data_IF_547998530867
#
_entry.id   IF_547998530867
#
_cell.length_a   1.000
_cell.length_b   1.000
_cell.length_c   1.000
_cell.angle_alpha   90.00
_cell.angle_beta   90.00
_cell.angle_gamma   90.00
#
_symmetry.space_group_name_H-M   'P 1'
#
loop_
_entity.id
_entity.type
_entity.pdbx_description
1 polymer ?
#
# COMPACT_ATOMS: atom_id res chain seq x y z
N UNK A 1 -37.66 5.25 -80.65
CA UNK A 1 -36.15 5.22 -80.86
C UNK A 1 -35.31 5.84 -80.04
N UNK A 2 -33.88 5.84 -79.65
CA UNK A 2 -32.92 6.63 -79.16
C UNK A 2 -32.31 6.43 -77.78
N UNK A 3 -31.61 5.09 -77.64
CA UNK A 3 -31.12 5.06 -76.66
C UNK A 3 -29.87 5.56 -75.81
N UNK A 4 -30.11 4.82 -74.72
CA UNK A 4 -30.30 5.69 -73.25
C UNK A 4 -28.51 5.18 -72.73
N UNK A 5 -27.89 6.49 -71.85
CA UNK A 5 -26.73 6.25 -71.28
C UNK A 5 -27.00 6.54 -69.74
N UNK A 6 -26.01 5.08 -69.67
CA UNK A 6 -26.17 5.00 -68.48
C UNK A 6 -25.01 5.85 -67.24
N UNK A 7 -25.52 6.53 -66.46
CA UNK A 7 -24.99 7.05 -65.41
C UNK A 7 -23.53 5.82 -64.75
N UNK A 8 -22.50 5.83 -64.92
CA UNK A 8 -21.65 5.36 -63.74
C UNK A 8 -22.37 5.40 -62.39
N UNK A 9 -22.28 4.50 -61.71
CA UNK A 9 -22.97 4.52 -60.44
C UNK A 9 -21.43 4.13 -59.60
N UNK A 10 -21.43 5.11 -58.54
CA UNK A 10 -20.14 5.09 -57.70
C UNK A 10 -20.58 4.35 -57.48
N UNK A 11 -19.91 3.13 -57.70
CA UNK A 11 -19.77 1.85 -56.42
C UNK A 11 -19.03 2.58 -55.44
N UNK A 12 -19.67 2.62 -54.37
CA UNK A 12 -19.21 3.01 -53.01
C UNK A 12 -18.34 1.17 -52.92
N UNK A 13 -16.82 1.54 -53.47
CA UNK A 13 -15.83 0.50 -52.47
C UNK A 13 -16.21 0.12 -50.58
N UNK A 14 -17.33 -0.21 -50.29
CA UNK A 14 -17.18 -0.99 -48.99
C UNK A 14 -16.22 -1.96 -49.65
N UNK A 15 -14.74 -1.86 -49.33
CA UNK A 15 -13.44 -2.31 -49.16
C UNK A 15 -13.92 -2.57 -47.32
N UNK A 16 -14.45 -3.70 -47.05
CA UNK A 16 -14.71 -4.46 -45.71
C UNK A 16 -13.23 -4.07 -44.85
N UNK A 17 -12.91 -3.34 -44.61
CA UNK A 17 -11.45 -3.58 -43.82
C UNK A 17 -11.27 -4.18 -42.77
N UNK A 18 -11.78 -5.70 -43.06
CA UNK A 18 -12.29 -6.43 -42.24
C UNK A 18 -10.90 -6.65 -41.42
N UNK A 19 -9.13 -6.80 -42.06
CA UNK A 19 -8.23 -6.43 -41.45
C UNK A 19 -7.93 -4.93 -40.11
N UNK A 20 -9.09 -3.91 -40.55
CA UNK A 20 -8.73 -2.89 -40.17
C UNK A 20 -9.62 -2.77 -38.78
N UNK A 21 -10.60 -3.44 -39.12
CA UNK A 21 -11.92 -4.03 -38.00
C UNK A 21 -11.03 -4.77 -37.09
N UNK A 22 -10.45 -5.97 -37.55
CA UNK A 22 -10.04 -6.96 -36.49
C UNK A 22 -9.09 -6.57 -35.86
N UNK A 23 -7.79 -5.43 -36.27
CA UNK A 23 -7.02 -5.10 -35.76
C UNK A 23 -7.56 -3.42 -34.66
N UNK A 24 -8.38 -3.25 -34.62
CA UNK A 24 -9.25 -2.21 -34.40
C UNK A 24 -10.16 -2.98 -32.65
N UNK A 25 -10.85 -4.53 -33.20
CA UNK A 25 -11.11 -5.19 -32.18
C UNK A 25 -10.26 -5.60 -31.03
N UNK A 26 -9.11 -6.60 -31.63
CA UNK A 26 -7.82 -6.97 -31.00
C UNK A 26 -7.22 -5.40 -30.20
N UNK A 27 -7.07 -4.56 -30.46
CA UNK A 27 -6.38 -3.68 -29.66
C UNK A 27 -7.92 -2.83 -28.83
N UNK A 28 -9.24 -3.08 -28.92
CA UNK A 28 -9.96 -2.80 -27.84
C UNK A 28 -10.19 -3.90 -27.34
N UNK A 29 -10.33 -5.37 -27.49
CA UNK A 29 -10.12 -6.46 -26.45
C UNK A 29 -8.87 -6.70 -25.40
N UNK A 30 -7.78 -5.95 -26.23
CA UNK A 30 -6.78 -5.99 -25.48
C UNK A 30 -6.24 -4.50 -24.73
N UNK A 31 -7.28 -3.45 -25.15
CA UNK A 31 -7.08 -2.98 -24.35
C UNK A 31 -8.62 -2.73 -23.16
N UNK A 32 -9.43 -3.19 -23.75
CA UNK A 32 -10.77 -4.13 -22.49
C UNK A 32 -10.10 -5.07 -21.29
N UNK A 33 -9.13 -5.63 -21.80
CA UNK A 33 -8.52 -6.96 -20.84
C UNK A 33 -7.25 -6.42 -20.34
N UNK A 34 -6.80 -5.09 -20.51
CA UNK A 34 -5.84 -4.12 -19.80
C UNK A 34 -6.82 -3.25 -18.63
N UNK A 35 -7.99 -3.00 -19.14
CA UNK A 35 -8.98 -2.01 -17.71
C UNK A 35 -9.77 -2.78 -18.14
N UNK A 36 -9.92 -3.88 -18.14
CA UNK A 36 -10.93 -4.93 -17.09
C UNK A 36 -10.77 -4.59 -15.75
N UNK A 37 -11.29 -3.82 -15.06
CA UNK A 37 -11.13 -3.23 -13.66
C UNK A 37 -11.42 -4.83 -13.01
N UNK A 38 -10.73 -5.28 -12.04
CA UNK A 38 -10.71 -6.07 -10.95
C UNK A 38 -12.42 -6.29 -10.81
N UNK A 39 -12.93 -7.71 -10.42
CA UNK A 39 -13.63 -8.18 -9.84
C UNK A 39 -14.28 -7.17 -9.31
N UNK A 40 -13.94 -6.07 -8.78
CA UNK A 40 -14.26 -4.91 -7.60
C UNK A 40 -14.95 -3.65 -8.20
N UNK A 41 -14.60 -3.52 -10.04
CA UNK A 41 -14.49 -2.90 -10.32
C UNK A 41 -14.10 -1.54 -10.58
N UNK A 42 -12.32 -1.30 -10.13
CA UNK A 42 -11.18 -0.72 -9.45
C UNK A 42 -10.79 -0.28 -11.15
N UNK A 43 -10.44 0.72 -11.25
CA UNK A 43 -9.17 1.25 -11.94
C UNK A 43 -8.14 0.45 -11.89
N UNK A 44 -6.71 0.07 -13.08
CA UNK A 44 -5.94 0.05 -12.44
C UNK A 44 -5.06 0.88 -11.69
N UNK A 45 -5.16 2.64 -11.93
CA UNK A 45 -4.83 3.56 -10.90
C UNK A 45 -4.79 3.40 -9.58
N UNK A 46 -6.86 3.41 -9.49
CA UNK A 46 -7.29 2.47 -8.05
C UNK A 46 -6.36 1.87 -6.92
N UNK A 47 -6.05 0.53 -7.48
CA UNK A 47 -5.54 -0.72 -7.36
C UNK A 47 -4.02 -0.48 -7.15
N UNK A 48 -3.23 0.27 -7.79
CA UNK A 48 -2.00 0.50 -7.60
C UNK A 48 -1.97 1.72 -6.19
N UNK A 49 -2.65 2.36 -6.46
CA UNK A 49 -2.62 3.40 -5.26
C UNK A 49 -2.94 2.34 -3.38
N UNK A 50 -3.90 1.80 -4.10
CA UNK A 50 -4.60 0.73 -2.55
C UNK A 50 -3.65 0.35 -2.11
N UNK A 51 -2.72 -0.86 -3.34
CA UNK A 51 -1.23 -1.21 -3.14
C UNK A 51 -0.18 -0.92 -2.39
N UNK A 52 -0.22 0.52 -3.13
CA UNK A 52 1.48 1.39 -2.58
C UNK A 52 0.85 1.76 -0.79
N UNK A 53 -0.34 2.10 -0.71
CA UNK A 53 -0.88 2.20 0.70
C UNK A 53 -0.65 1.25 1.64
N UNK A 54 -1.19 0.21 0.93
CA UNK A 54 -1.28 -1.01 2.23
C UNK A 54 0.40 -1.46 2.41
N UNK A 55 1.26 -1.41 1.45
CA UNK A 55 2.65 -1.78 1.07
C UNK A 55 3.13 -0.26 2.53
N UNK A 56 2.99 0.63 2.45
CA UNK A 56 3.57 1.81 2.86
C UNK A 56 3.09 2.05 4.63
N UNK A 57 2.04 1.13 5.09
CA UNK A 57 1.21 0.79 6.33
C UNK A 57 2.07 -0.79 6.18
N UNK A 58 2.03 -1.80 6.05
CA UNK A 58 2.68 -3.09 6.52
C UNK A 58 4.11 -2.27 6.69
N UNK A 59 5.35 -1.80 5.86
CA UNK A 59 6.25 -1.56 6.64
C UNK A 59 6.51 -0.57 7.58
N UNK A 60 5.58 0.24 8.06
CA UNK A 60 5.26 1.34 9.30
C UNK A 60 5.22 0.15 10.55
N UNK A 61 4.13 -0.30 10.36
CA UNK A 61 3.67 -1.57 11.27
C UNK A 61 4.56 -2.50 11.53
N UNK A 62 5.48 -3.15 11.00
CA UNK A 62 7.11 -3.86 10.89
C UNK A 62 7.83 -3.11 11.61
N UNK A 63 7.82 -2.14 11.29
CA UNK A 63 9.35 -1.29 12.00
C UNK A 63 8.86 -0.64 13.47
N UNK A 64 7.64 -0.49 13.47
CA UNK A 64 7.23 0.14 15.11
C UNK A 64 6.92 -1.13 15.85
N UNK A 65 6.54 -2.67 15.53
CA UNK A 65 7.03 -3.61 15.83
C UNK A 65 8.09 -4.49 16.21
N UNK A 66 8.91 -4.17 15.48
CA UNK A 66 10.25 -4.27 15.72
C UNK A 66 10.91 -3.66 16.52
N UNK A 67 10.63 -2.03 16.57
CA UNK A 67 11.52 -1.05 17.62
C UNK A 67 10.79 -1.63 18.87
N UNK A 68 9.62 -1.74 19.30
CA UNK A 68 8.99 -2.06 20.52
C UNK A 68 9.54 -3.55 20.70
N UNK A 69 9.41 -4.59 19.93
CA UNK A 69 10.46 -5.99 20.48
C UNK A 69 11.59 -5.67 20.86
N UNK A 70 12.47 -4.91 19.88
CA UNK A 70 14.13 -4.96 20.71
C UNK A 70 14.14 -4.05 22.00
N UNK A 71 13.07 -3.05 22.15
CA UNK A 71 13.09 -2.61 23.44
C UNK A 71 12.90 -3.24 24.15
N UNK A 72 12.03 -3.91 24.43
CA UNK A 72 11.29 -4.83 25.33
C UNK A 72 11.98 -6.22 25.87
N UNK A 73 13.15 -6.54 24.81
CA UNK A 73 14.05 -7.23 24.79
C UNK A 73 15.32 -7.10 25.85
N UNK A 74 15.26 -5.33 25.53
CA UNK A 74 16.24 -4.51 26.15
C UNK A 74 16.43 -4.41 27.87
N UNK A 75 14.92 -4.40 27.70
CA UNK A 75 14.60 -3.98 29.16
C UNK A 75 14.64 -5.27 29.83
N UNK A 76 14.03 -6.23 29.47
CA UNK A 76 14.28 -7.72 30.48
C UNK A 76 15.46 -7.76 30.66
N UNK A 77 16.80 -7.78 29.30
CA UNK A 77 18.09 -7.99 29.82
C UNK A 77 18.37 -6.81 31.30
N UNK A 78 18.30 -5.52 30.70
CA UNK A 78 18.68 -4.55 31.80
C UNK A 78 17.68 -5.13 33.29
N UNK A 79 16.57 -5.07 33.37
CA UNK A 79 16.18 -5.81 34.50
C UNK A 79 16.77 -7.16 35.09
N UNK A 80 17.07 -7.88 34.21
CA UNK A 80 17.94 -9.31 34.88
C UNK A 80 18.98 -8.98 35.39
N UNK A 81 20.02 -8.07 34.57
CA UNK A 81 21.28 -7.47 35.34
C UNK A 81 21.11 -7.04 36.38
N UNK A 82 20.35 -6.21 36.52
CA UNK A 82 19.67 -5.03 37.86
C UNK A 82 19.58 -6.33 39.41
N UNK A 83 19.12 -7.36 39.00
CA UNK A 83 19.05 -8.27 40.14
C UNK A 83 20.16 -8.41 40.99
N UNK A 84 21.59 -8.18 40.20
CA UNK A 84 22.91 -8.17 40.24
C UNK A 84 23.38 -6.91 41.17
N UNK A 85 22.94 -5.92 41.09
CA UNK A 85 23.03 -4.78 41.79
C UNK A 85 22.61 -4.92 43.06
N UNK A 86 23.48 -4.60 44.19
CA UNK A 86 23.59 -5.11 45.73
C UNK A 86 23.06 -3.56 46.38
N UNK A 87 23.67 -2.42 45.50
CA UNK A 87 23.26 -1.17 46.04
C UNK A 87 21.94 -0.65 45.39
N UNK A 88 20.98 -0.69 46.93
CA UNK A 88 19.64 -0.59 46.28
C UNK A 88 18.77 0.94 46.03
N UNK A 89 19.72 1.66 45.77
CA UNK A 89 19.52 2.98 45.99
C UNK A 89 19.77 3.05 44.33
N UNK A 90 21.00 2.27 43.74
CA UNK A 90 21.48 2.81 42.27
C UNK A 90 20.42 1.59 41.61
N UNK A 91 20.10 0.72 42.00
CA UNK A 91 18.59 -0.44 41.79
C UNK A 91 17.30 -0.16 41.17
N UNK A 92 17.06 0.79 42.11
CA UNK A 92 16.17 1.41 42.08
C UNK A 92 15.78 2.33 41.08
N UNK A 93 16.87 3.45 41.08
CA UNK A 93 17.02 4.40 39.54
C UNK A 93 16.66 3.67 38.40
N UNK A 94 17.73 2.50 37.90
CA UNK A 94 17.76 1.57 36.92
C UNK A 94 16.05 1.12 37.10
N UNK A 95 15.16 0.82 38.38
CA UNK A 95 14.26 0.37 37.97
C UNK A 95 13.06 1.26 37.54
N UNK A 96 13.24 2.46 37.97
CA UNK A 96 12.77 3.57 37.64
C UNK A 96 12.80 4.06 36.18
N UNK A 97 14.25 4.09 35.59
CA UNK A 97 14.42 4.82 34.12
C UNK A 97 13.97 3.24 33.62
N UNK A 98 14.27 2.00 33.66
CA UNK A 98 12.93 1.41 33.05
C UNK A 98 11.47 1.21 32.66
N UNK A 99 10.64 1.59 33.70
CA UNK A 99 9.65 1.80 34.07
C UNK A 99 8.79 2.91 32.66
N UNK A 100 9.92 4.40 33.34
CA UNK A 100 9.54 5.27 32.02
C UNK A 100 9.73 4.92 30.65
N UNK A 101 10.39 4.01 30.37
CA UNK A 101 11.01 3.84 29.18
C UNK A 101 9.76 2.70 28.59
N UNK A 102 9.08 1.70 29.87
CA UNK A 102 8.09 1.03 29.02
C UNK A 102 6.69 2.17 28.76
N UNK A 103 6.49 3.06 29.85
CA UNK A 103 5.51 4.29 29.79
C UNK A 103 5.73 4.28 28.69
N UNK A 104 6.96 4.84 28.08
CA UNK A 104 7.05 5.94 26.66
C UNK A 104 6.77 5.17 25.49
N UNK A 105 7.33 3.91 25.49
CA UNK A 105 6.96 2.90 24.44
C UNK A 105 5.42 2.71 24.32
N UNK A 106 4.72 2.26 25.57
CA UNK A 106 3.29 2.35 25.71
C UNK A 106 2.27 3.31 25.09
N UNK A 107 2.66 4.48 25.40
CA UNK A 107 2.34 5.95 25.08
C UNK A 107 2.57 6.39 23.31
N UNK A 108 3.81 5.55 22.81
CA UNK A 108 4.12 5.93 21.38
C UNK A 108 3.06 4.73 20.67
N UNK A 109 3.50 3.61 21.04
CA UNK A 109 2.83 2.77 20.00
C UNK A 109 1.41 2.49 20.43
N UNK A 110 0.41 2.46 21.45
CA UNK A 110 -0.73 2.50 21.73
C UNK A 110 -1.70 2.58 21.07
N UNK A 111 -1.45 3.32 19.88
CA UNK A 111 -2.40 3.26 19.18
C UNK A 111 -2.33 2.30 17.79
N UNK A 112 -1.26 1.52 17.80
CA UNK A 112 -1.31 -0.01 17.63
C UNK A 112 -2.12 -1.15 17.83
N UNK A 113 -2.58 -0.84 18.81
CA UNK A 113 -3.04 -1.80 20.35
C UNK A 113 -4.42 -1.68 20.12
N UNK A 114 -4.77 -0.35 19.36
CA UNK A 114 -6.49 -0.21 19.39
C UNK A 114 -7.20 -0.02 17.78
N UNK A 115 -6.52 -0.90 17.19
CA UNK A 115 -7.10 -1.28 15.83
C UNK A 115 -7.98 -2.29 16.01
N UNK A 116 -9.64 -1.82 16.01
CA UNK A 116 -10.68 -2.37 16.44
C UNK A 116 -10.73 -3.58 15.56
N UNK A 117 -12.11 -4.68 16.13
CA UNK A 117 -11.73 -6.03 15.41
C UNK A 117 -12.68 -5.75 14.19
N UNK A 118 -12.45 -6.77 13.15
CA UNK A 118 -13.58 -6.67 12.29
C UNK A 118 -14.90 -6.84 12.34
N UNK A 119 -15.87 -6.00 11.92
CA UNK A 119 -17.00 -6.34 12.44
C UNK A 119 -18.28 -7.45 11.37
N UNK A 120 -19.07 -8.10 11.91
CA UNK A 120 -19.30 -9.04 11.13
C UNK A 120 -20.05 -8.98 9.62
N UNK A 121 -20.66 -7.22 9.74
CA UNK A 121 -20.94 -7.07 8.16
C UNK A 121 -19.94 -6.49 7.64
N UNK A 122 -18.92 -6.44 8.54
CA UNK A 122 -17.62 -5.80 7.33
C UNK A 122 -16.86 -6.89 6.14
N UNK A 123 -16.58 -6.22 5.27
CA UNK A 123 -15.76 -7.49 4.24
C UNK A 123 -13.94 -6.95 4.56
N UNK A 124 -13.26 -8.11 4.50
CA UNK A 124 -11.77 -8.05 4.95
C UNK A 124 -11.62 -6.66 4.04
N UNK A 125 -11.37 -6.61 3.14
CA UNK A 125 -11.05 -5.66 2.34
C UNK A 125 -11.40 -4.14 3.44
N UNK A 126 -12.58 -3.74 3.37
CA UNK A 126 -13.12 -2.72 4.30
C UNK A 126 -11.88 -2.31 5.68
N UNK A 127 -12.04 -3.94 6.59
CA UNK A 127 -12.06 -3.86 7.12
C UNK A 127 -9.92 -3.21 7.49
N UNK A 128 -9.18 -3.47 6.34
CA UNK A 128 -7.71 -3.74 6.47
C UNK A 128 -7.17 -1.85 5.69
N UNK A 129 -8.58 -1.61 5.00
CA UNK A 129 -8.67 0.06 4.58
C UNK A 129 -8.95 0.92 5.81
N UNK A 130 -10.18 0.21 6.93
CA UNK A 130 -10.34 1.06 7.79
C UNK A 130 -9.36 1.00 9.12
N UNK A 131 -8.14 0.12 9.51
CA UNK A 131 -7.19 0.01 9.77
C UNK A 131 -6.11 0.83 9.40
N UNK A 132 -5.84 0.93 7.89
CA UNK A 132 -4.46 1.67 7.32
C UNK A 132 -5.19 2.83 7.71
N UNK A 133 -6.15 3.60 7.66
CA UNK A 133 -6.51 5.02 8.60
C UNK A 133 -6.46 4.99 9.45
N UNK A 134 -7.09 4.31 10.64
CA UNK A 134 -6.25 4.52 11.83
C UNK A 134 -4.65 4.39 12.03
N UNK A 135 -3.92 3.67 11.32
CA UNK A 135 -2.40 3.78 11.53
C UNK A 135 -1.92 4.97 10.85
N UNK A 136 -2.56 5.66 10.21
CA UNK A 136 -2.27 6.78 9.51
C UNK A 136 -2.42 7.98 10.37
N UNK A 137 -3.46 7.73 10.89
CA UNK A 137 -3.71 9.20 11.68
C UNK A 137 -2.84 8.86 13.17
N UNK A 138 -1.97 8.25 13.63
CA UNK A 138 -1.36 8.10 14.34
C UNK A 138 0.04 8.77 14.79
N UNK A 139 0.71 8.68 13.41
CA UNK A 139 1.88 8.46 13.07
C UNK A 139 1.98 10.70 13.27
N UNK A 140 1.03 11.32 13.31
CA UNK A 140 1.33 13.02 12.70
C UNK A 140 2.17 13.80 14.27
N UNK A 141 2.17 12.49 15.75
CA UNK A 141 2.78 12.76 16.71
C UNK A 141 4.23 12.26 16.83
N UNK A 142 5.02 11.31 16.18
CA UNK A 142 6.16 10.92 16.91
C UNK A 142 7.57 10.62 15.78
N UNK A 143 7.07 10.42 14.31
CA UNK A 143 8.45 10.40 13.73
C UNK A 143 9.64 11.47 13.76
N UNK A 144 10.22 11.60 14.37
CA UNK A 144 11.56 12.17 14.37
C UNK A 144 11.97 12.90 13.00
N UNK A 145 12.42 14.15 13.16
CA UNK A 145 12.68 14.58 11.58
C UNK A 145 13.52 13.65 10.61
N UNK A 146 13.11 13.15 9.57
CA UNK A 146 13.83 12.46 8.97
C UNK A 146 14.73 13.68 7.98
N UNK A 147 16.00 13.08 7.11
CA UNK A 147 16.68 14.21 6.74
C UNK A 147 16.26 13.99 5.50
N UNK A 148 16.35 15.54 4.44
CA UNK A 148 15.95 15.61 3.24
C UNK A 148 16.50 14.36 2.28
N UNK A 149 17.40 14.21 2.28
CA UNK A 149 18.16 12.94 1.45
C UNK A 149 17.40 11.49 1.92
N UNK A 150 17.28 11.34 3.28
CA UNK A 150 16.49 10.28 2.69
C UNK A 150 14.81 10.01 2.49
N UNK A 151 14.14 11.13 2.83
CA UNK A 151 13.11 11.70 1.96
C UNK A 151 12.99 11.64 0.45
N UNK A 152 14.19 12.15 -0.08
CA UNK A 152 14.26 11.91 -1.40
C UNK A 152 14.41 10.58 -1.99
N UNK A 153 15.37 9.79 -1.35
CA UNK A 153 15.41 8.03 -1.32
C UNK A 153 14.19 7.54 -1.86
N UNK A 154 13.25 7.82 -0.62
CA UNK A 154 11.89 7.56 0.14
C UNK A 154 11.19 7.69 -1.20
N UNK A 155 10.75 8.79 -1.72
CA UNK A 155 10.36 9.19 -3.09
C UNK A 155 10.81 8.52 -5.04
N UNK A 156 11.98 8.51 -4.79
CA UNK A 156 12.98 7.59 -6.20
C UNK A 156 12.41 6.20 -5.86
N UNK A 157 12.53 5.68 -4.94
CA UNK A 157 11.83 4.11 -4.98
C UNK A 157 10.70 4.07 -4.75
N UNK A 158 9.71 4.81 -4.03
CA UNK A 158 8.47 5.32 -4.51
C UNK A 158 7.66 4.81 -5.74
N UNK A 159 8.86 6.18 -6.69
CA UNK A 159 8.60 6.11 -8.26
C UNK A 159 8.61 5.13 -8.66
N UNK A 160 9.92 4.35 -8.66
CA UNK A 160 10.52 2.93 -9.07
C UNK A 160 9.81 2.16 -9.45
N UNK A 161 8.64 1.97 -8.14
CA UNK A 161 7.58 0.81 -7.41
C UNK A 161 6.37 1.18 -8.36
N UNK A 162 6.07 2.16 -8.14
CA UNK A 162 5.08 2.63 -9.27
C UNK A 162 4.95 2.85 -11.05
N UNK A 163 6.03 2.76 -11.37
CA UNK A 163 6.25 2.51 -12.88
C UNK A 163 6.44 0.73 -12.86
N UNK A 164 7.03 0.06 -11.70
CA UNK A 164 7.19 -1.51 -12.01
C UNK A 164 5.52 -2.01 -12.16
N UNK A 165 4.71 -1.23 -10.94
CA UNK A 165 3.19 -1.89 -11.21
C UNK A 165 2.09 -1.32 -12.37
N UNK A 166 2.95 -0.22 -13.23
CA UNK A 166 2.07 0.14 -14.43
C UNK A 166 2.29 -0.66 -15.62
N UNK A 167 3.19 -1.80 -15.06
CA UNK A 167 3.72 -2.84 -16.42
C UNK A 167 3.05 -3.81 -15.79
N UNK A 168 2.57 -4.36 -14.98
CA UNK A 168 1.57 -5.25 -14.44
C UNK A 168 0.07 -5.53 -14.52
N UNK A 169 -0.30 -6.70 -14.60
CA UNK A 169 -1.59 -6.42 -15.02
C UNK A 169 -2.71 -6.42 -13.79
N UNK A 170 -3.46 -6.08 -13.38
CA UNK A 170 -4.31 -5.83 -12.18
C UNK A 170 -4.54 -6.92 -11.34
N UNK A 171 -5.01 -8.76 -11.55
CA UNK A 171 -4.49 -9.79 -10.87
C UNK A 171 -3.68 -9.68 -10.56
N UNK A 172 -2.07 -9.44 -11.14
CA UNK A 172 -0.75 -9.62 -10.55
C UNK A 172 -0.26 -8.37 -9.88
N UNK A 173 -0.84 -7.32 -9.62
CA UNK A 173 -1.03 -6.40 -8.49
C UNK A 173 -1.74 -7.03 -6.98
N UNK A 174 -2.99 -7.21 -7.49
CA UNK A 174 -3.53 -7.77 -6.32
C UNK A 174 -2.92 -9.02 -5.38
N UNK A 175 -2.08 -9.94 -6.00
CA UNK A 175 -1.42 -11.05 -5.71
C UNK A 175 0.15 -10.52 -4.97
N UNK A 176 0.69 -9.21 -5.37
CA UNK A 176 1.55 -8.78 -4.76
C UNK A 176 1.60 -8.47 -2.94
#
# INVERSE_FOLDING_TARGET
MGKGDKKPTSQNSAGSNIVGKFTQSVRRIVQDVKDEGTASGQTKEEVIETNERLRAVRIRLEESYDTAKKSLITLMTKYTESKSTRNVFQRYNLLKAMIKEVIRLETQYWTLVEIPKQEKQETVPSFVLRACGIVEKSQKSGEGVKSAAKLAEEDEKKRERIDRLCDMTTAQIEAE
#
